data_IF_389447311887
#
_entry.id   IF_389447311887
#
_cell.length_a   1.000
_cell.length_b   1.000
_cell.length_c   1.000
_cell.angle_alpha   90.00
_cell.angle_beta   90.00
_cell.angle_gamma   90.00
#
_symmetry.space_group_name_H-M   'P 1'
#
loop_
_entity.id
_entity.type
_entity.pdbx_description
1 polymer ?
#
# COMPACT_ATOMS: atom_id res chain seq x y z
N UNK A 1 9.75 -1.58 -4.49
CA UNK A 1 9.93 -1.20 -3.18
C UNK A 1 10.46 -0.56 -2.49
N UNK A 2 9.53 0.60 -1.97
CA UNK A 2 9.96 1.90 -1.45
C UNK A 2 9.10 2.22 0.32
N UNK A 3 10.04 2.90 0.77
CA UNK A 3 10.55 2.76 2.13
C UNK A 3 9.44 4.51 2.64
N UNK A 4 8.37 4.21 3.15
CA UNK A 4 7.25 5.28 3.62
C UNK A 4 7.84 5.88 4.87
N UNK A 5 7.56 7.13 5.23
CA UNK A 5 7.36 7.28 7.05
C UNK A 5 5.99 7.07 7.26
N UNK A 6 5.42 6.99 8.48
CA UNK A 6 4.12 6.85 8.14
C UNK A 6 3.58 8.35 8.59
N UNK A 7 4.10 8.98 9.39
CA UNK A 7 3.94 10.02 9.27
C UNK A 7 3.18 11.21 8.08
N UNK A 8 4.16 10.35 6.66
CA UNK A 8 3.73 10.85 5.53
C UNK A 8 2.85 10.36 4.58
N UNK A 9 2.27 9.09 5.19
CA UNK A 9 0.96 8.40 4.64
C UNK A 9 -0.39 9.57 5.19
N UNK A 10 -1.34 9.13 4.17
CA UNK A 10 -2.51 9.94 3.93
C UNK A 10 -3.11 9.01 5.83
N UNK A 11 -3.79 9.96 6.23
CA UNK A 11 -4.36 10.33 7.78
C UNK A 11 -5.20 8.88 8.07
N UNK A 12 -5.98 8.93 7.08
CA UNK A 12 -6.40 7.20 7.24
C UNK A 12 -5.83 6.08 7.33
N UNK A 13 -4.68 5.73 6.79
CA UNK A 13 -3.66 4.96 6.52
C UNK A 13 -2.91 4.91 7.90
N UNK A 14 -2.79 5.83 8.42
CA UNK A 14 -1.44 6.12 9.97
C UNK A 14 -2.62 5.60 10.51
N UNK A 15 -4.25 5.91 10.98
CA UNK A 15 -5.09 5.60 12.02
C UNK A 15 -5.42 4.18 11.87
N UNK A 16 -5.21 3.36 10.91
CA UNK A 16 -5.38 2.02 10.61
C UNK A 16 -3.82 1.61 11.42
N UNK A 17 -2.60 2.02 11.28
CA UNK A 17 -1.22 1.62 11.87
C UNK A 17 -1.23 2.07 12.78
N UNK A 18 -1.42 3.04 13.67
CA UNK A 18 -1.80 3.48 14.95
C UNK A 18 -1.30 2.30 16.12
N UNK A 19 -1.81 1.05 16.12
CA UNK A 19 -1.59 0.38 16.81
C UNK A 19 -0.78 -0.38 17.13
N UNK A 20 0.41 0.08 15.83
CA UNK A 20 1.81 -0.85 15.72
C UNK A 20 2.70 0.49 16.88
N UNK A 21 2.87 1.09 17.49
CA UNK A 21 3.57 2.19 18.50
C UNK A 21 5.66 2.38 18.43
N UNK A 22 5.56 0.97 17.83
CA UNK A 22 7.34 1.07 17.07
C UNK A 22 7.52 1.23 15.95
N UNK A 23 6.38 0.60 15.16
CA UNK A 23 6.52 1.38 13.29
C UNK A 23 6.82 2.62 13.46
N UNK A 24 7.42 3.24 12.50
CA UNK A 24 8.55 4.37 11.91
C UNK A 24 8.00 4.52 10.41
N UNK A 25 8.67 3.05 9.78
CA UNK A 25 8.48 2.73 8.78
C UNK A 25 7.54 1.88 8.04
N UNK A 26 7.23 1.78 6.68
CA UNK A 26 6.50 1.15 6.28
C UNK A 26 7.22 0.73 4.67
N UNK A 27 6.64 -0.14 3.97
CA UNK A 27 7.31 -0.99 3.17
C UNK A 27 6.46 -0.50 2.46
N UNK A 28 6.02 0.32 0.54
CA UNK A 28 4.50 -0.41 0.11
C UNK A 28 5.33 -0.47 -1.35
N UNK A 29 4.55 -1.71 -1.60
CA UNK A 29 4.53 -2.43 -2.79
C UNK A 29 3.75 -2.98 -3.82
N UNK A 30 3.47 -2.89 -4.98
CA UNK A 30 2.36 -3.77 -5.48
C UNK A 30 2.32 -4.43 -6.63
N UNK A 31 1.38 -5.40 -7.35
CA UNK A 31 1.30 -6.22 -8.42
C UNK A 31 0.48 -5.75 -9.49
N UNK A 32 0.57 -5.68 -10.62
CA UNK A 32 0.29 -5.67 -11.59
C UNK A 32 -0.68 -6.43 -12.31
N UNK A 33 -1.81 -7.04 -12.59
CA UNK A 33 -2.53 -7.98 -12.84
C UNK A 33 -3.46 -7.62 -14.21
N UNK A 34 -3.49 -8.90 -15.58
CA UNK A 34 -4.65 -8.61 -15.90
C UNK A 34 -5.35 -10.10 -15.97
N UNK A 35 -6.62 -9.74 -16.06
CA UNK A 35 -8.08 -11.18 -15.89
C UNK A 35 -8.04 -11.64 -16.83
N UNK A 36 -8.80 -12.34 -16.57
CA UNK A 36 -9.13 -13.39 -17.88
C UNK A 36 -9.92 -12.72 -19.11
N UNK A 37 -10.81 -11.70 -18.78
CA UNK A 37 -11.52 -10.55 -19.72
C UNK A 37 -10.43 -9.32 -20.54
N UNK A 38 -9.58 -9.47 -19.58
CA UNK A 38 -8.28 -8.89 -20.57
C UNK A 38 -8.44 -7.34 -19.50
N UNK A 39 -9.06 -7.44 -18.42
CA UNK A 39 -9.24 -6.10 -17.59
C UNK A 39 -7.76 -5.82 -16.48
N UNK A 40 -7.31 -4.64 -16.62
CA UNK A 40 -5.74 -4.20 -15.91
C UNK A 40 -6.47 -4.05 -14.47
N UNK A 41 -5.60 -4.77 -13.24
CA UNK A 41 -6.07 -4.47 -11.95
C UNK A 41 -4.85 -4.61 -11.06
N UNK A 42 -4.37 -3.85 -10.13
CA UNK A 42 -3.60 -3.90 -9.15
C UNK A 42 -3.72 -4.26 -7.23
N UNK A 43 -2.70 -4.62 -7.18
CA UNK A 43 -3.37 -4.93 -5.71
C UNK A 43 -1.72 -4.19 -5.14
N UNK A 44 -1.87 -3.59 -3.97
CA UNK A 44 -1.34 -2.48 -2.94
C UNK A 44 -1.24 -3.15 -1.99
N UNK A 45 0.19 -2.83 -1.05
CA UNK A 45 0.43 -4.11 -0.10
C UNK A 45 0.78 -3.03 0.84
N UNK A 46 1.07 -2.84 2.03
CA UNK A 46 2.10 -1.82 3.21
C UNK A 46 2.25 -3.08 4.16
N UNK A 47 3.67 -2.71 4.15
CA UNK A 47 4.11 -4.04 5.04
C UNK A 47 5.10 -3.44 6.00
N UNK A 48 5.22 -4.50 7.20
CA UNK A 48 6.58 -3.66 8.39
C UNK A 48 7.83 -4.32 7.47
N UNK A 49 8.38 -2.54 7.64
CA UNK A 49 10.09 -3.48 7.33
C UNK A 49 10.57 -4.69 7.94
N UNK A 50 10.46 -4.93 9.00
CA UNK A 50 11.32 -5.35 10.09
C UNK A 50 10.84 -6.63 9.48
N UNK A 51 9.87 -7.23 9.64
CA UNK A 51 8.96 -8.41 9.76
C UNK A 51 8.68 -9.07 8.17
N UNK A 52 8.37 -7.90 7.17
CA UNK A 52 7.76 -8.11 6.07
C UNK A 52 6.30 -8.83 6.33
N UNK A 53 5.59 -8.30 7.30
CA UNK A 53 3.91 -8.33 7.55
C UNK A 53 3.17 -7.57 7.19
N UNK A 54 2.32 -8.19 6.46
CA UNK A 54 1.58 -7.37 4.97
C UNK A 54 0.04 -6.61 6.52
N UNK A 55 0.31 -5.45 6.92
CA UNK A 55 -0.08 -4.42 8.04
C UNK A 55 -1.52 -3.97 7.08
N UNK A 56 -1.24 -3.94 5.76
CA UNK A 56 -2.94 -3.22 5.10
C UNK A 56 -2.39 -3.58 3.54
N UNK A 57 -4.05 -3.83 2.95
CA UNK A 57 -3.96 -4.60 1.41
C UNK A 57 -4.99 -4.08 1.10
N UNK A 58 -4.65 -3.19 -0.06
CA UNK A 58 -5.62 -2.70 -0.97
C UNK A 58 -5.79 -3.06 -2.29
N UNK A 59 -6.81 -2.85 -2.83
CA UNK A 59 -6.66 -3.26 -4.76
C UNK A 59 -7.19 -1.81 -5.66
N UNK A 60 -7.18 -1.69 -6.87
CA UNK A 60 -7.74 -1.15 -7.53
C UNK A 60 -7.84 -1.62 -9.11
N UNK A 61 -8.48 -0.91 -9.96
CA UNK A 61 -8.97 -0.92 -11.56
C UNK A 61 -7.95 0.19 -12.18
N UNK A 62 -7.28 -0.53 -12.68
CA UNK A 62 -6.09 0.07 -14.06
C UNK A 62 -4.37 -0.47 -13.18
N UNK A 63 -3.44 -0.29 -13.79
CA UNK A 63 -2.28 -0.21 -13.57
C UNK A 63 -1.65 1.16 -12.45
N UNK A 64 -1.15 0.01 -11.58
CA UNK A 64 -0.36 1.65 -10.43
C UNK A 64 1.03 1.33 -11.19
N UNK A 65 1.60 2.71 -11.14
CA UNK A 65 3.08 2.65 -11.95
C UNK A 65 4.19 3.52 -11.13
N UNK A 66 3.19 3.73 -10.13
CA UNK A 66 3.99 4.83 -9.31
C UNK A 66 3.53 4.74 -7.93
N UNK A 67 4.33 5.96 -6.74
CA UNK A 67 3.92 6.01 -5.48
C UNK A 67 2.77 6.72 -4.63
N UNK A 68 2.67 7.52 -5.99
CA UNK A 68 1.42 8.78 -5.30
C UNK A 68 -0.17 7.68 -5.79
N UNK A 69 -0.22 7.15 -6.70
CA UNK A 69 -1.38 6.14 -7.37
C UNK A 69 -1.51 5.19 -6.40
N UNK A 70 -0.56 4.44 -5.72
CA UNK A 70 -0.81 3.92 -4.52
C UNK A 70 -1.43 3.98 -3.71
N UNK A 71 -1.03 5.03 -3.13
CA UNK A 71 -1.21 5.82 -2.15
C UNK A 71 -2.77 6.73 -2.27
N UNK A 72 -3.40 7.21 -3.03
CA UNK A 72 -4.43 7.41 -3.30
C UNK A 72 -5.30 6.24 -3.13
N UNK A 73 -5.11 5.14 -3.77
CA UNK A 73 -6.41 3.99 -3.64
C UNK A 73 -6.44 3.56 -2.14
N UNK A 74 -5.53 3.19 -1.69
CA UNK A 74 -5.46 3.05 0.01
C UNK A 74 -5.87 4.12 0.75
N UNK A 75 -6.29 5.64 0.48
CA UNK A 75 -7.45 6.19 1.03
C UNK A 75 -8.74 5.71 0.92
N UNK A 76 -8.96 4.79 -0.04
CA UNK A 76 -10.89 4.78 -0.57
C UNK A 76 -11.37 4.11 0.42
#
# INVERSE_FOLDING_TARGET
MTFVLIDELPKEIQAELRNNKDLKYVDIWWLNYTNEEGEEYSEIYLSDENTGETLLQGGTWGWTDNLEDALEELKG
#
